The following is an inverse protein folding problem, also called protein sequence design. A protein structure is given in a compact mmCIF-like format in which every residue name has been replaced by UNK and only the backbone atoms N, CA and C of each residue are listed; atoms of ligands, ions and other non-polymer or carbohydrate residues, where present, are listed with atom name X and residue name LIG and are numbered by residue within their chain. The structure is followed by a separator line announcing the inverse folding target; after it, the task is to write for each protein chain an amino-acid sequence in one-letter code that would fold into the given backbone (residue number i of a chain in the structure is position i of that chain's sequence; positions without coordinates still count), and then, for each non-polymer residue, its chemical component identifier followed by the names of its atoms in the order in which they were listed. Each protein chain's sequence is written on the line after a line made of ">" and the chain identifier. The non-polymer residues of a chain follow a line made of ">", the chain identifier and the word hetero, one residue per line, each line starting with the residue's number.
data_IF_510010755006
#
_entry.id   IF_510010755006
#
_cell.length_a   1.000
_cell.length_b   1.000
_cell.length_c   1.000
_cell.angle_alpha   90.00
_cell.angle_beta   90.00
_cell.angle_gamma   90.00
#
_symmetry.space_group_name_H-M   'P 1'
#
loop_
_entity.id
_entity.type
_entity.pdbx_description
1 polymer ?
#
# COMPACT_ATOMS: atom_id res chain seq x y z
N UNK A 1 5.95 83.00 17.95
CA UNK A 1 5.23 81.74 17.41
C UNK A 1 5.27 80.74 18.09
N UNK A 2 5.80 79.92 18.98
CA UNK A 2 6.88 78.58 19.28
C UNK A 2 5.91 77.96 20.31
N UNK A 3 6.06 76.79 20.50
CA UNK A 3 5.12 75.64 21.07
C UNK A 3 3.61 75.25 20.43
N UNK A 4 3.79 74.33 19.63
CA UNK A 4 3.15 72.95 19.21
C UNK A 4 2.77 72.18 18.91
N UNK A 5 4.13 71.50 18.65
CA UNK A 5 4.24 70.48 17.70
C UNK A 5 5.13 69.31 17.96
N UNK A 6 5.17 69.65 19.67
CA UNK A 6 5.84 68.30 20.34
C UNK A 6 5.18 67.06 20.86
N UNK A 7 3.80 67.55 21.12
CA UNK A 7 2.76 66.26 21.58
C UNK A 7 2.47 64.94 20.71
N UNK A 8 2.12 66.03 19.34
CA UNK A 8 1.70 64.91 18.41
C UNK A 8 2.75 63.87 17.80
N UNK A 9 4.01 64.19 18.17
CA UNK A 9 4.96 63.33 17.32
C UNK A 9 5.12 61.87 18.82
N UNK A 10 5.04 62.18 19.63
CA UNK A 10 4.93 60.98 20.93
C UNK A 10 3.44 59.75 21.14
N UNK A 11 2.52 60.37 20.35
CA UNK A 11 1.13 59.80 20.29
C UNK A 11 1.40 58.88 19.21
N UNK A 12 1.83 59.52 18.33
CA UNK A 12 2.10 58.38 16.87
C UNK A 12 3.27 57.08 17.11
N UNK A 13 4.40 57.15 17.62
CA UNK A 13 5.05 56.68 17.83
C UNK A 13 4.63 55.36 19.01
N UNK A 14 3.81 55.81 19.91
CA UNK A 14 3.03 54.49 20.67
C UNK A 14 2.41 53.68 20.03
N UNK A 15 1.54 54.29 18.76
CA UNK A 15 0.32 53.67 18.50
C UNK A 15 0.98 52.75 17.12
N UNK A 16 2.67 52.78 16.37
CA UNK A 16 3.03 52.13 15.96
C UNK A 16 3.63 50.55 16.94
N UNK A 17 3.55 50.80 17.89
CA UNK A 17 4.86 50.17 18.67
C UNK A 17 3.74 49.02 19.23
N UNK A 18 2.13 49.27 19.27
CA UNK A 18 1.26 48.46 19.83
C UNK A 18 0.50 47.62 18.45
N UNK A 19 1.29 47.76 17.02
CA UNK A 19 0.89 46.85 16.31
C UNK A 19 1.89 45.48 15.93
N UNK A 20 3.10 45.90 16.32
CA UNK A 20 4.27 45.09 16.55
C UNK A 20 4.04 43.49 17.54
N UNK A 21 3.48 43.78 18.07
CA UNK A 21 3.55 42.38 19.21
C UNK A 21 2.11 41.56 19.51
N UNK A 22 1.19 41.50 18.33
CA UNK A 22 0.14 40.64 17.57
C UNK A 22 0.81 39.04 17.04
N UNK A 23 1.41 38.46 18.01
CA UNK A 23 1.80 37.34 16.92
C UNK A 23 0.58 37.32 15.53
N UNK A 24 0.75 36.89 14.65
CA UNK A 24 0.02 37.08 13.23
C UNK A 24 -0.67 35.45 13.51
N UNK A 25 -2.00 35.88 13.75
CA UNK A 25 -2.85 35.49 13.39
C UNK A 25 -2.46 34.19 12.66
N UNK A 26 -2.05 32.57 13.11
CA UNK A 26 -1.69 31.47 12.32
C UNK A 26 -2.77 30.51 12.43
N UNK A 27 -3.86 30.77 12.17
CA UNK A 27 -5.26 29.89 11.71
C UNK A 27 -4.48 28.12 11.88
N UNK A 28 -3.36 27.58 11.52
CA UNK A 28 -3.01 26.19 11.31
C UNK A 28 -2.67 25.58 12.86
N UNK A 29 -2.51 27.05 14.37
CA UNK A 29 -2.06 26.51 15.69
C UNK A 29 -3.51 26.69 16.32
N UNK A 30 -4.82 26.60 15.83
CA UNK A 30 -5.80 26.48 16.28
C UNK A 30 -6.68 25.60 15.19
N UNK A 31 -6.09 25.03 14.33
CA UNK A 31 -6.67 23.67 13.83
C UNK A 31 -7.10 21.96 15.01
N UNK A 32 -7.70 21.19 15.24
CA UNK A 32 -8.03 20.31 15.59
C UNK A 32 -6.51 19.46 15.36
N UNK A 33 -6.29 19.04 16.17
CA UNK A 33 -4.98 17.56 16.08
C UNK A 33 -5.69 16.93 15.32
N UNK A 34 -5.17 16.39 13.95
CA UNK A 34 -5.79 15.65 12.96
C UNK A 34 -5.81 14.17 13.59
N UNK A 35 -7.05 13.98 13.62
CA UNK A 35 -7.41 12.36 14.21
C UNK A 35 -8.52 12.11 13.16
N UNK A 36 -8.42 11.03 12.85
CA UNK A 36 -9.08 9.66 11.81
C UNK A 36 -9.40 8.68 12.60
N UNK A 37 -10.34 8.56 12.68
CA UNK A 37 -10.91 7.26 13.34
C UNK A 37 -10.71 7.28 14.64
N UNK A 38 -9.93 8.23 15.09
CA UNK A 38 -8.68 8.30 16.87
C UNK A 38 -7.47 7.64 16.10
N UNK A 39 -7.01 8.15 15.15
CA UNK A 39 -5.65 7.63 14.82
C UNK A 39 -4.80 9.03 14.66
N UNK A 40 -3.66 9.62 14.70
CA UNK A 40 -3.21 10.70 14.28
C UNK A 40 -1.96 10.53 13.12
N UNK A 41 -1.15 9.17 13.15
CA UNK A 41 -0.18 8.70 12.09
C UNK A 41 -0.44 7.37 12.20
N UNK A 42 -0.28 6.98 10.90
CA UNK A 42 -0.18 5.51 10.45
C UNK A 42 0.53 4.76 11.41
N UNK A 43 1.37 4.98 12.35
CA UNK A 43 2.58 4.51 13.20
C UNK A 43 1.34 4.23 14.57
N UNK A 44 0.05 4.46 14.49
CA UNK A 44 -0.78 4.14 15.60
C UNK A 44 -1.51 3.22 14.81
N UNK A 45 -1.58 2.79 14.25
CA UNK A 45 -2.42 1.43 13.81
C UNK A 45 -1.79 -0.12 13.95
N UNK A 46 -2.36 -0.71 14.92
CA UNK A 46 -2.37 -1.91 15.26
C UNK A 46 -0.71 -2.05 15.24
N UNK A 47 0.23 -1.20 15.95
CA UNK A 47 2.14 -1.41 16.01
C UNK A 47 2.54 -2.49 16.18
N UNK A 48 2.13 -3.17 16.86
CA UNK A 48 2.50 -4.69 17.79
C UNK A 48 2.27 -5.54 16.67
N UNK A 49 1.64 -5.36 15.16
CA UNK A 49 1.04 -5.98 14.17
C UNK A 49 2.07 -6.19 13.39
N UNK A 50 1.93 -5.24 12.98
CA UNK A 50 3.38 -5.11 11.69
C UNK A 50 4.32 -5.22 11.55
N UNK A 51 4.23 -6.13 10.45
CA UNK A 51 5.36 -7.42 9.89
C UNK A 51 6.74 -6.86 9.12
N UNK A 52 5.78 -6.36 7.80
CA UNK A 52 7.00 -5.72 6.96
C UNK A 52 6.11 -4.60 6.51
N UNK A 53 6.95 -3.39 5.78
CA UNK A 53 6.50 -2.08 5.32
C UNK A 53 7.63 -1.46 4.42
N UNK A 54 7.59 -1.67 3.20
CA UNK A 54 7.97 -0.99 2.27
C UNK A 54 7.53 0.53 1.66
N UNK A 55 7.97 1.66 1.69
CA UNK A 55 7.60 2.96 1.11
C UNK A 55 8.06 3.52 0.51
N UNK A 56 8.67 2.18 0.10
CA UNK A 56 9.82 2.82 -1.60
C UNK A 56 10.94 4.11 -1.42
N UNK A 57 10.92 4.77 -0.39
CA UNK A 57 11.44 6.68 -0.54
C UNK A 57 12.75 6.37 -0.64
N UNK A 58 13.07 5.73 -2.36
CA UNK A 58 14.72 5.99 -2.51
C UNK A 58 15.11 4.97 -2.74
N UNK A 59 14.60 3.78 -1.97
CA UNK A 59 15.57 2.13 -1.47
C UNK A 59 14.52 1.17 -2.02
N UNK A 60 14.59 -0.09 -1.44
CA UNK A 60 13.58 -1.13 -1.62
C UNK A 60 14.09 -2.07 -0.15
N UNK A 61 14.04 -0.93 0.71
CA UNK A 61 14.05 -2.02 2.10
C UNK A 61 13.34 -2.13 2.44
N UNK A 62 12.33 -3.41 3.46
CA UNK A 62 11.40 -3.34 4.26
C UNK A 62 12.39 -3.14 5.56
N UNK A 63 11.33 -1.72 6.22
CA UNK A 63 11.60 -0.85 6.96
C UNK A 63 11.39 -1.54 8.49
N UNK A 64 10.85 -2.96 8.35
CA UNK A 64 10.39 -3.29 9.50
C UNK A 64 11.78 -4.98 9.89
N UNK A 65 11.88 -5.45 9.07
CA UNK A 65 13.13 -6.27 8.99
C UNK A 65 14.48 -6.20 8.69
N UNK A 66 14.34 -4.72 7.80
CA UNK A 66 15.79 -3.92 7.20
C UNK A 66 16.44 -4.66 6.42
N UNK A 67 15.47 -5.79 5.87
CA UNK A 67 16.33 -6.52 4.57
C UNK A 67 16.10 -5.52 3.35
N UNK A 68 16.67 -5.72 2.48
CA UNK A 68 16.16 -5.31 1.56
C UNK A 68 16.17 -6.13 -0.32
N UNK A 69 14.97 -5.78 -0.86
CA UNK A 69 14.83 -6.48 -2.18
C UNK A 69 15.83 -6.45 -3.14
N UNK A 70 15.93 -7.67 -3.79
CA UNK A 70 16.86 -7.85 -4.84
C UNK A 70 16.38 -6.89 -6.31
N UNK A 71 16.62 -5.99 -6.88
CA UNK A 71 16.41 -4.94 -7.77
C UNK A 71 16.66 -6.02 -9.16
N UNK A 72 15.28 -6.15 -10.24
CA UNK A 72 15.48 -6.20 -11.60
C UNK A 72 14.77 -4.93 -12.24
N UNK A 73 15.98 -3.48 -12.45
CA UNK A 73 14.91 -3.24 -13.48
C UNK A 73 14.54 -2.15 -13.12
N UNK A 74 13.48 -2.19 -11.48
CA UNK A 74 12.55 -1.15 -11.17
C UNK A 74 13.58 -0.09 -11.16
N UNK A 75 12.88 1.21 -10.84
CA UNK A 75 13.24 2.68 -10.36
C UNK A 75 12.36 3.23 -9.70
N UNK A 76 12.35 4.78 -8.96
CA UNK A 76 11.82 5.20 -8.58
C UNK A 76 10.69 6.42 -8.99
N UNK A 77 9.83 6.85 -8.14
CA UNK A 77 9.08 7.56 -8.45
C UNK A 77 8.29 8.74 -7.73
N UNK A 78 7.54 9.69 -7.95
CA UNK A 78 7.10 10.49 -6.82
C UNK A 78 5.69 9.43 -6.18
N UNK A 79 5.75 8.78 -5.08
CA UNK A 79 5.07 8.10 -4.28
C UNK A 79 3.37 9.07 -3.99
N UNK A 80 2.56 8.30 -3.59
CA UNK A 80 0.88 9.07 -2.59
C UNK A 80 1.82 9.71 -1.45
N UNK A 81 3.14 9.08 -1.30
CA UNK A 81 3.70 9.76 0.08
C UNK A 81 5.15 9.03 0.16
N UNK A 82 5.91 10.34 -0.08
CA UNK A 82 7.37 10.44 -0.28
C UNK A 82 7.87 10.04 -1.61
N UNK A 83 8.55 8.46 -1.90
CA UNK A 83 8.83 8.02 -3.16
C UNK A 83 8.14 6.28 -3.07
N UNK A 84 7.69 6.23 -4.63
CA UNK A 84 7.21 4.85 -4.68
C UNK A 84 8.21 4.16 -5.85
N UNK A 85 7.88 2.90 -5.28
CA UNK A 85 8.74 1.94 -6.68
C UNK A 85 8.10 1.92 -7.89
N UNK A 86 8.96 2.49 -8.72
CA UNK A 86 8.71 2.38 -10.52
C UNK A 86 8.90 1.48 -10.97
N UNK A 87 7.99 0.85 -11.46
CA UNK A 87 7.66 -0.77 -12.88
C UNK A 87 7.79 0.13 -14.08
N UNK A 88 8.44 -0.97 -14.82
CA UNK A 88 8.53 -0.97 -16.41
C UNK A 88 8.38 -2.83 -16.95
N UNK A 89 8.51 -2.69 -18.42
CA UNK A 89 8.89 -3.68 -18.95
C UNK A 89 9.43 -4.78 -18.10
N UNK A 90 9.58 -5.97 -18.00
CA UNK A 90 10.41 -6.89 -17.51
C UNK A 90 11.25 -6.71 -16.18
N UNK A 91 10.57 -5.88 -15.29
CA UNK A 91 11.17 -5.27 -14.02
C UNK A 91 10.02 -5.68 -12.89
N UNK A 92 10.47 -5.99 -11.98
CA UNK A 92 10.14 -5.95 -10.80
C UNK A 92 11.26 -6.64 -9.44
N UNK A 93 11.06 -6.31 -8.05
CA UNK A 93 11.49 -6.28 -6.84
C UNK A 93 11.60 -7.64 -6.34
N UNK A 94 12.40 -8.57 -5.61
CA UNK A 94 12.23 -9.58 -5.26
C UNK A 94 12.78 -9.64 -3.67
N UNK A 95 12.27 -9.91 -2.71
CA UNK A 95 11.88 -9.68 -1.40
C UNK A 95 12.24 -11.71 -0.88
N UNK A 96 13.10 -11.68 -0.28
CA UNK A 96 13.85 -12.84 0.90
C UNK A 96 12.33 -13.23 1.84
N UNK A 97 11.36 -13.20 2.09
CA UNK A 97 10.78 -13.41 3.79
C UNK A 97 11.56 -13.96 4.80
N UNK A 98 11.05 -13.69 5.85
CA UNK A 98 11.85 -14.50 7.11
C UNK A 98 10.40 -14.70 7.99
N UNK A 99 10.34 -15.24 8.91
CA UNK A 99 9.47 -16.25 9.76
C UNK A 99 8.12 -14.80 9.85
N UNK A 100 8.60 -13.85 10.18
CA UNK A 100 7.19 -13.19 10.23
C UNK A 100 6.11 -12.97 9.47
N UNK A 101 6.36 -13.22 7.94
CA UNK A 101 5.56 -13.41 6.55
C UNK A 101 5.52 -15.35 6.66
N UNK A 102 6.18 -15.93 6.48
CA UNK A 102 5.97 -17.19 5.69
C UNK A 102 5.37 -18.08 7.21
N UNK A 103 5.16 -17.52 8.42
CA UNK A 103 4.58 -18.23 9.46
C UNK A 103 2.93 -17.41 9.76
N UNK A 104 2.48 -16.27 8.85
CA UNK A 104 1.70 -15.69 9.11
C UNK A 104 0.17 -16.71 9.17
N UNK A 105 -0.47 -16.88 10.23
CA UNK A 105 -1.58 -17.57 10.66
C UNK A 105 -2.90 -16.56 10.33
N UNK A 106 -3.36 -15.42 10.22
CA UNK A 106 -3.93 -14.05 9.84
C UNK A 106 -3.21 -13.23 9.50
N UNK A 107 -3.72 -12.59 8.46
CA UNK A 107 -3.04 -11.45 8.02
C UNK A 107 -4.12 -9.81 7.45
N UNK A 108 -3.52 -9.00 7.35
CA UNK A 108 -4.29 -7.73 6.07
C UNK A 108 -2.28 -7.98 4.93
N UNK A 109 -2.84 -7.50 4.24
CA UNK A 109 -1.33 -6.75 2.83
C UNK A 109 -2.90 -5.81 2.13
N UNK A 110 -1.27 -4.29 2.49
CA UNK A 110 -2.36 -3.34 1.83
C UNK A 110 -0.92 -2.64 1.07
N UNK A 111 -1.30 -1.60 -0.04
CA UNK A 111 -0.51 -1.37 -1.04
C UNK A 111 -1.36 -0.42 -1.94
N UNK A 112 -0.57 0.82 -2.42
CA UNK A 112 -1.36 1.62 -3.18
C UNK A 112 -0.28 1.20 -4.85
N UNK A 113 -1.03 1.34 -5.48
CA UNK A 113 -1.00 1.53 -6.73
C UNK A 113 -1.13 2.55 -7.77
N UNK A 114 -0.22 3.29 -8.65
CA UNK A 114 -0.73 3.99 -9.88
C UNK A 114 -0.10 3.56 -11.14
N UNK A 115 -1.69 2.77 -12.19
CA UNK A 115 -0.78 1.98 -13.50
C UNK A 115 -1.41 2.78 -14.48
N UNK A 116 -0.97 2.98 -15.73
CA UNK A 116 -1.44 2.89 -17.02
C UNK A 116 -2.50 1.66 -17.08
N UNK A 117 -3.88 2.10 -18.04
CA UNK A 117 -4.75 1.03 -18.42
C UNK A 117 -3.71 -0.45 -18.70
N UNK A 118 -3.86 -1.64 -17.62
CA UNK A 118 -3.58 -2.97 -18.46
C UNK A 118 -4.43 -3.35 -19.40
N UNK A 119 -3.56 -3.23 -21.04
CA UNK A 119 -4.34 -4.09 -21.96
C UNK A 119 -3.94 -5.24 -22.39
N UNK A 120 -3.17 -5.90 -21.35
CA UNK A 120 -2.16 -7.39 -21.89
C UNK A 120 -2.14 -7.74 -20.71
N UNK A 121 -3.35 -8.64 -21.02
CA UNK A 121 -3.75 -10.11 -19.98
C UNK A 121 -3.43 -9.75 -18.40
N UNK A 122 -2.70 -10.51 -17.90
CA UNK A 122 -2.61 -9.95 -16.11
C UNK A 122 -1.56 -9.47 -15.98
N UNK A 123 -1.88 -8.53 -15.05
CA UNK A 123 -0.77 -7.92 -13.94
C UNK A 123 -0.30 -8.17 -12.90
N UNK A 124 0.35 -8.65 -12.00
CA UNK A 124 0.89 -9.20 -10.57
C UNK A 124 1.07 -8.15 -10.24
N UNK A 125 0.51 -7.58 -8.93
CA UNK A 125 0.68 -6.17 -8.12
C UNK A 125 1.97 -6.81 -7.09
N UNK A 126 1.41 -7.66 -6.02
CA UNK A 126 2.80 -8.42 -4.93
C UNK A 126 1.98 -10.18 -5.13
N UNK A 127 3.24 -10.85 -4.86
CA UNK A 127 2.81 -12.20 -4.91
C UNK A 127 3.82 -12.56 -3.49
N UNK A 128 3.40 -13.34 -2.95
CA UNK A 128 4.27 -14.43 -2.11
C UNK A 128 4.46 -15.91 -3.28
N UNK A 129 5.32 -16.36 -3.52
CA UNK A 129 5.90 -17.56 -4.26
C UNK A 129 5.63 -18.72 -3.54
N UNK A 130 4.89 -19.64 -4.40
CA UNK A 130 5.39 -21.36 -3.98
C UNK A 130 5.92 -21.80 -4.56
N UNK A 131 7.11 -22.25 -4.77
CA UNK A 131 8.13 -23.14 -5.34
C UNK A 131 7.87 -24.10 -6.39
N UNK A 132 6.59 -24.95 -6.16
CA UNK A 132 6.29 -26.00 -6.32
C UNK A 132 4.89 -25.96 -7.24
N UNK A 133 4.13 -24.87 -6.53
CA UNK A 133 2.67 -24.28 -7.48
C UNK A 133 3.00 -23.54 -8.64
N UNK A 134 1.73 -23.53 -9.36
CA UNK A 134 1.57 -22.47 -10.56
C UNK A 134 1.33 -21.44 -9.87
N UNK A 135 0.46 -21.24 -9.38
CA UNK A 135 0.08 -19.86 -8.53
C UNK A 135 0.95 -19.85 -7.17
N UNK A 136 1.25 -18.94 -6.78
CA UNK A 136 1.86 -18.46 -5.44
C UNK A 136 0.99 -18.81 -3.77
N UNK A 137 1.48 -18.67 -3.01
CA UNK A 137 0.95 -19.07 -1.64
C UNK A 137 0.10 -17.60 -1.53
N UNK A 138 0.21 -16.44 -2.17
CA UNK A 138 -0.46 -14.74 -2.11
C UNK A 138 -0.22 -14.89 -3.74
N UNK A 139 -1.37 -13.95 -4.17
CA UNK A 139 -1.28 -13.47 -5.33
C UNK A 139 -2.01 -12.30 -5.11
N UNK A 140 -1.76 -11.20 -5.75
CA UNK A 140 -2.74 -10.21 -5.90
C UNK A 140 -2.58 -9.48 -7.25
N UNK A 141 -3.34 -9.25 -8.29
CA UNK A 141 -3.07 -9.03 -9.93
C UNK A 141 -4.27 -8.38 -10.10
N UNK A 142 -4.24 -7.90 -11.63
CA UNK A 142 -4.95 -6.89 -12.24
C UNK A 142 -5.35 -8.10 -13.02
N UNK A 143 -6.64 -8.50 -13.30
CA UNK A 143 -6.46 -9.83 -14.48
C UNK A 143 -6.94 -9.19 -16.03
N UNK A 144 -7.03 -9.78 -16.88
CA UNK A 144 -7.53 -9.55 -18.67
C UNK A 144 -9.22 -9.10 -18.16
N UNK A 145 -9.94 -8.18 -18.79
CA UNK A 145 -10.79 -7.41 -19.24
C UNK A 145 -10.86 -6.10 -19.02
N UNK A 146 -9.83 -5.19 -18.43
CA UNK A 146 -9.72 -3.89 -18.25
C UNK A 146 -10.91 -2.64 -19.22
N UNK A 147 -10.93 -2.25 -18.91
CA UNK A 147 -11.38 -0.95 -20.11
C UNK A 147 -10.68 0.32 -19.44
N UNK A 148 -10.65 1.40 -20.44
CA UNK A 148 -10.45 3.14 -20.32
C UNK A 148 -10.79 3.39 -18.58
N UNK A 149 -11.72 2.89 -17.96
CA UNK A 149 -12.22 2.94 -16.94
C UNK A 149 -12.41 1.84 -15.66
N UNK A 150 -11.86 1.03 -16.11
CA UNK A 150 -11.67 -0.14 -14.73
C UNK A 150 -10.80 -1.18 -14.95
N UNK A 151 -10.54 -1.54 -13.59
CA UNK A 151 -9.33 -3.40 -13.88
C UNK A 151 -10.33 -3.96 -13.26
N UNK A 152 -9.77 -5.22 -13.56
CA UNK A 152 -10.61 -6.50 -13.20
C UNK A 152 -9.30 -6.63 -11.72
N UNK A 153 -9.51 -6.49 -10.59
CA UNK A 153 -9.04 -7.19 -9.64
C UNK A 153 -9.17 -8.43 -8.69
N UNK A 154 -8.39 -9.35 -8.92
CA UNK A 154 -8.35 -10.72 -7.99
C UNK A 154 -6.91 -10.88 -7.28
N UNK A 155 -7.30 -11.63 -6.55
CA UNK A 155 -6.53 -12.49 -5.56
C UNK A 155 -6.71 -13.73 -4.61
N UNK A 156 -5.43 -14.46 -4.69
CA UNK A 156 -5.66 -15.90 -4.58
C UNK A 156 -4.52 -15.86 -3.23
N UNK A 157 -4.97 -17.00 -2.59
CA UNK A 157 -4.14 -17.36 -1.05
C UNK A 157 -4.32 -18.83 -0.55
N UNK A 158 -3.28 -19.70 -0.77
CA UNK A 158 -3.01 -20.90 -0.48
C UNK A 158 -3.34 -21.13 0.69
N UNK A 159 -4.29 -21.75 1.71
CA UNK A 159 -4.70 -22.22 3.12
C UNK A 159 -4.03 -23.41 2.99
N UNK A 160 -4.07 -24.27 4.55
CA UNK A 160 -3.51 -26.17 4.39
C UNK A 160 -5.15 -26.40 4.01
N UNK A 161 -6.08 -26.31 3.58
CA UNK A 161 -7.14 -27.48 2.98
C UNK A 161 -7.39 -26.88 1.82
N UNK A 162 -6.64 -25.90 1.07
CA UNK A 162 -6.86 -25.48 -0.84
C UNK A 162 -6.59 -24.18 -0.83
N UNK A 163 -7.26 -23.50 -1.62
CA UNK A 163 -6.90 -22.51 -1.97
C UNK A 163 -8.54 -21.39 -1.89
N UNK A 164 -7.97 -19.92 -1.68
CA UNK A 164 -8.90 -18.87 -1.64
C UNK A 164 -8.86 -18.07 -2.73
N UNK A 165 -9.62 -18.30 -3.61
CA UNK A 165 -9.74 -17.11 -4.90
C UNK A 165 -10.74 -16.10 -4.55
N UNK A 166 -10.79 -15.21 -4.45
CA UNK A 166 -11.04 -13.63 -4.52
C UNK A 166 -10.83 -12.88 -5.74
N UNK A 167 -11.82 -12.80 -6.26
CA UNK A 167 -12.11 -11.43 -7.74
C UNK A 167 -13.22 -11.37 -8.43
N UNK A 168 -12.71 -10.86 -9.41
CA UNK A 168 -14.07 -10.49 -11.00
C UNK A 168 -14.30 -9.41 -10.27
N UNK A 169 -13.59 -8.20 -9.44
CA UNK A 169 -14.21 -7.38 -8.46
C UNK A 169 -13.75 -6.09 -9.93
N UNK A 170 -14.93 -5.22 -10.22
CA UNK A 170 -14.64 -4.14 -11.02
C UNK A 170 -14.16 -2.70 -10.03
N UNK A 171 -12.43 -2.66 -10.27
CA UNK A 171 -12.26 -1.21 -9.90
C UNK A 171 -12.12 -0.19 -10.89
N UNK A 172 -13.13 0.98 -10.43
CA UNK A 172 -13.54 2.30 -11.43
C UNK A 172 -12.59 2.81 -11.14
N UNK A 173 -11.95 3.90 -12.38
CA UNK A 173 -11.32 5.07 -12.80
C UNK A 173 -10.19 4.55 -11.61
N UNK A 174 -9.66 3.78 -11.63
CA UNK A 174 -8.35 3.42 -11.44
C UNK A 174 -7.10 3.65 -12.18
N UNK A 175 -6.78 4.03 -13.39
CA UNK A 175 -5.53 4.62 -14.07
C UNK A 175 -5.10 5.65 -13.60
N UNK A 176 -3.81 6.01 -13.84
CA UNK A 176 -2.97 7.20 -13.18
C UNK A 176 -3.76 7.89 -12.32
N UNK A 177 -4.21 6.68 -11.30
CA UNK A 177 -4.03 7.81 -10.17
C UNK A 177 -3.74 6.85 -9.31
N UNK A 178 -3.50 6.93 -7.40
CA UNK A 178 -3.61 6.42 -6.92
C UNK A 178 -4.80 5.91 -6.37
N UNK A 179 -4.50 4.61 -6.33
CA UNK A 179 -5.73 3.36 -5.33
C UNK A 179 -5.11 2.42 -4.50
N UNK A 180 -5.65 2.69 -3.02
CA UNK A 180 -5.31 1.74 -2.56
C UNK A 180 -6.11 0.14 -2.85
N UNK A 181 -4.87 -0.84 -2.08
CA UNK A 181 -6.20 -2.33 -2.15
C UNK A 181 -5.45 -3.09 -1.13
N UNK A 182 -6.66 -3.53 -0.41
CA UNK A 182 -5.70 -4.24 0.85
C UNK A 182 -6.84 -5.83 0.41
N UNK A 183 -6.17 -6.73 1.14
CA UNK A 183 -6.77 -8.05 1.22
C UNK A 183 -6.27 -8.17 2.26
N UNK A 184 -7.43 -8.91 3.19
CA UNK A 184 -7.10 -9.86 4.53
C UNK A 184 -7.77 -10.96 4.70
N UNK A 185 -7.04 -11.99 5.94
CA UNK A 185 -7.80 -13.13 5.98
C UNK A 185 -7.69 -13.41 7.47
N UNK A 186 -8.78 -13.62 8.38
CA UNK A 186 -9.03 -13.50 9.83
C UNK A 186 -8.28 -14.51 10.36
N UNK A 187 -7.86 -15.64 9.67
CA UNK A 187 -6.79 -17.62 10.25
C UNK A 187 -8.31 -17.92 10.32
N UNK A 188 -9.49 -18.12 10.21
CA UNK A 188 -10.04 -19.14 10.03
C UNK A 188 -10.75 -19.65 8.93
N UNK A 189 -11.81 -18.52 8.38
CA UNK A 189 -12.28 -18.71 6.83
C UNK A 189 -13.05 -17.55 6.08
N UNK A 190 -12.80 -16.55 6.90
CA UNK A 190 -13.38 -14.94 6.38
C UNK A 190 -12.05 -14.34 5.85
N UNK A 191 -11.97 -14.02 4.56
CA UNK A 191 -11.77 -12.92 3.64
C UNK A 191 -12.24 -11.89 3.61
N UNK A 192 -11.21 -10.86 3.41
CA UNK A 192 -12.26 -9.59 3.29
C UNK A 192 -11.28 -8.50 2.05
N UNK A 193 -11.95 -8.19 1.40
CA UNK A 193 -11.51 -6.94 -0.04
C UNK A 193 -11.58 -5.71 0.07
N UNK A 194 -10.86 -4.72 0.11
CA UNK A 194 -10.81 -3.38 0.00
C UNK A 194 -10.32 -2.54 -1.01
N UNK A 195 -10.99 -1.65 -1.36
CA UNK A 195 -10.48 -0.56 -2.44
C UNK A 195 -10.69 0.84 -1.92
N UNK A 196 -9.74 1.70 -1.32
CA UNK A 196 -9.43 2.62 -1.01
C UNK A 196 -10.07 3.14 0.94
N UNK A 197 -9.35 2.41 1.34
CA UNK A 197 -9.72 2.23 2.72
C UNK A 197 -11.17 1.63 2.86
N UNK A 198 -12.23 1.61 1.89
CA UNK A 198 -13.50 0.32 1.88
C UNK A 198 -13.66 -0.58 1.27
N UNK A 199 -14.20 -1.52 2.55
CA UNK A 199 -14.80 -3.30 2.18
C UNK A 199 -15.23 -3.19 0.88
N UNK A 200 -15.21 -3.65 -0.12
CA UNK A 200 -16.00 -3.87 -1.47
C UNK A 200 -16.57 -5.30 -1.28
N UNK A 201 -15.68 -6.43 -0.40
CA UNK A 201 -16.45 -7.64 -0.48
C UNK A 201 -16.26 -7.91 0.88
N UNK A 202 -16.48 -9.06 1.17
CA UNK A 202 -16.41 -10.28 2.79
C UNK A 202 -16.99 -11.91 1.64
N UNK A 203 -15.58 -12.33 2.25
CA UNK A 203 -15.85 -13.91 1.67
C UNK A 203 -15.68 -15.07 2.58
N UNK A 204 -16.71 -15.58 3.10
CA UNK A 204 -16.44 -16.50 4.03
C UNK A 204 -16.28 -17.63 2.87
N UNK A 205 -14.87 -18.52 3.20
CA UNK A 205 -14.73 -19.74 2.34
C UNK A 205 -14.38 -20.74 3.85
N UNK A 206 -15.43 -21.49 3.90
CA UNK A 206 -16.09 -22.50 5.07
C UNK A 206 -14.83 -23.61 4.70
N UNK A 207 -14.10 -23.91 5.72
CA UNK A 207 -13.40 -24.83 6.05
C UNK A 207 -11.66 -24.67 5.28
N UNK A 208 -11.63 -23.33 5.04
CA UNK A 208 -10.24 -22.74 4.54
C UNK A 208 -9.66 -22.95 5.67
N UNK A 209 -9.70 -23.06 7.17
CA UNK A 209 -8.65 -23.12 8.11
C UNK A 209 -7.72 -22.45 8.24
N UNK A 210 -6.44 -22.78 8.97
CA UNK A 210 -5.67 -21.95 9.42
C UNK A 210 -4.94 -21.87 7.92
N UNK A 211 -4.11 -20.62 8.12
CA UNK A 211 -3.35 -20.09 7.10
C UNK A 211 -1.82 -21.15 7.33
N UNK A 212 -1.17 -22.15 6.11
CA UNK A 212 -0.28 -22.70 6.57
C UNK A 212 0.44 -22.85 4.79
N UNK A 213 1.54 -21.56 4.51
CA UNK A 213 1.69 -21.74 3.64
C UNK A 213 2.95 -23.12 3.32
N UNK A 214 3.40 -22.97 1.74
CA UNK A 214 3.99 -24.41 1.66
C UNK A 214 4.78 -24.25 0.47
N UNK A 215 6.44 -24.47 0.34
CA UNK A 215 7.20 -24.14 -0.66
C UNK A 215 7.40 -22.47 -0.78
N UNK A 216 7.44 -21.86 0.27
CA UNK A 216 7.52 -20.61 0.39
C UNK A 216 8.98 -19.94 -0.05
N UNK A 217 8.75 -19.73 -1.36
CA UNK A 217 10.00 -19.08 -1.94
C UNK A 217 10.29 -17.46 -1.65
N UNK A 218 10.67 -16.39 -2.70
CA UNK A 218 10.62 -14.79 -2.68
C UNK A 218 9.30 -14.29 -2.71
N UNK A 219 9.07 -12.95 -2.07
CA UNK A 219 7.76 -12.30 -2.68
C UNK A 219 8.33 -11.52 -4.20
N UNK A 220 7.30 -11.08 -4.57
CA UNK A 220 7.79 -10.46 -5.89
C UNK A 220 6.75 -9.01 -5.84
N UNK A 221 7.43 -7.98 -6.28
CA UNK A 221 6.66 -6.76 -6.65
C UNK A 221 6.48 -6.59 -8.28
N UNK A 222 5.60 -6.96 -8.66
CA UNK A 222 5.32 -5.43 -9.58
C UNK A 222 5.06 -6.79 -11.16
N UNK A 223 5.26 -8.37 -10.72
CA UNK A 223 4.66 -8.99 -11.94
C UNK A 223 4.19 -10.38 -10.96
N UNK A 224 3.95 -11.77 -11.17
CA UNK A 224 3.77 -12.80 -10.66
C UNK A 224 4.85 -13.63 -10.56
N UNK A 225 4.66 -14.74 -9.97
CA UNK A 225 5.72 -15.98 -9.93
C UNK A 225 6.38 -16.42 -10.83
N UNK A 226 5.68 -16.82 -11.47
CA UNK A 226 6.35 -17.50 -12.56
C UNK A 226 6.73 -16.82 -14.03
N UNK A 227 6.57 -15.17 -13.90
CA UNK A 227 6.96 -14.39 -14.80
C UNK A 227 7.82 -13.66 -14.68
N UNK A 228 9.00 -14.09 -13.31
CA UNK A 228 10.15 -13.86 -13.26
C UNK A 228 10.98 -14.54 -13.89
N UNK A 229 12.46 -14.09 -13.83
CA UNK A 229 13.69 -14.69 -14.74
C UNK A 229 14.96 -14.82 -13.55
N UNK A 230 15.05 -16.00 -13.44
CA UNK A 230 14.76 -17.38 -13.63
C UNK A 230 13.07 -17.26 -12.88
N UNK A 231 12.19 -17.78 -13.09
CA UNK A 231 11.00 -18.10 -12.42
C UNK A 231 10.96 -18.94 -11.05
N UNK A 232 10.15 -18.30 -10.01
CA UNK A 232 10.05 -18.47 -8.34
C UNK A 232 9.03 -19.83 -8.66
N UNK A 233 8.97 -20.33 -9.73
CA UNK A 233 8.41 -21.65 -9.55
C UNK A 233 8.84 -22.76 -10.24
N UNK A 234 8.85 -23.97 -10.03
CA UNK A 234 8.82 -25.50 -11.03
C UNK A 234 7.87 -25.63 -11.81
N UNK A 235 6.64 -24.96 -11.59
CA UNK A 235 5.97 -25.45 -12.07
C UNK A 235 5.26 -25.14 -13.38
N UNK A 236 6.06 -23.44 -13.50
CA UNK A 236 5.75 -23.10 -14.85
C UNK A 236 7.19 -22.11 -15.56
N UNK A 237 7.06 -21.79 -16.50
CA UNK A 237 7.92 -20.31 -16.99
C UNK A 237 6.93 -18.98 -17.10
N UNK A 238 7.55 -18.23 -17.83
CA UNK A 238 7.23 -16.83 -18.14
C UNK A 238 5.85 -17.37 -19.20
N UNK A 239 4.58 -16.61 -19.01
CA UNK A 239 3.45 -16.80 -19.90
C UNK A 239 3.44 -15.67 -20.81
N UNK A 240 2.85 -15.68 -22.12
CA UNK A 240 2.87 -15.23 -23.28
C UNK A 240 1.82 -14.24 -22.53
N UNK A 241 0.99 -14.28 -21.40
CA UNK A 241 -0.46 -13.40 -21.28
C UNK A 241 -0.34 -12.63 -20.08
N UNK A 242 0.77 -13.10 -19.63
CA UNK A 242 0.96 -12.09 -18.09
C UNK A 242 2.19 -11.00 -18.22
N UNK A 243 2.10 -10.14 -17.26
CA UNK A 243 2.73 -8.61 -18.17
C UNK A 243 3.29 -8.32 -16.67
N UNK A 244 4.27 -7.39 -16.84
CA UNK A 244 5.19 -6.84 -15.45
C UNK A 244 4.19 -4.96 -15.17
N UNK A 245 4.16 -4.99 -14.37
CA UNK A 245 3.44 -3.60 -13.76
C UNK A 245 4.41 -2.40 -14.46
N UNK A 246 4.03 -1.69 -15.02
CA UNK A 246 4.81 -0.47 -15.99
C UNK A 246 4.36 0.74 -14.98
N UNK A 247 3.40 0.62 -13.87
CA UNK A 247 3.02 1.90 -13.06
C UNK A 247 4.20 1.55 -11.94
N UNK A 248 3.36 2.38 -10.92
CA UNK A 248 4.41 2.01 -9.70
C UNK A 248 3.19 1.82 -8.66
N UNK A 249 4.29 1.08 -7.19
CA UNK A 249 3.76 0.66 -6.22
C UNK A 249 4.31 1.93 -5.12
N UNK A 250 3.27 1.83 -4.37
CA UNK A 250 3.82 2.52 -3.12
C UNK A 250 3.38 2.02 -1.56
N UNK A 251 3.87 2.22 -0.54
CA UNK A 251 3.51 2.06 0.90
C UNK A 251 3.26 0.47 1.12
N UNK A 252 3.48 -0.63 0.27
CA UNK A 252 3.13 -1.89 0.35
C UNK A 252 3.40 -2.69 2.22
N UNK A 253 2.58 -2.30 3.00
CA UNK A 253 2.46 -3.14 3.98
C UNK A 253 1.86 -4.86 4.22
N UNK A 254 2.34 -5.37 5.45
CA UNK A 254 1.93 -6.45 5.68
C UNK A 254 2.00 -6.52 7.25
N UNK A 255 0.52 -6.76 7.98
CA UNK A 255 0.14 -6.90 9.14
C UNK A 255 -0.28 -8.63 9.47
N UNK A 256 0.36 -8.73 10.77
CA UNK A 256 -0.16 -10.21 11.51
C UNK A 256 -1.54 -10.80 11.48
N UNK A 257 -2.12 -10.04 11.46
CA UNK A 257 -3.61 -10.12 11.81
C UNK A 257 -4.55 -9.30 10.21
N UNK A 258 -5.80 -10.02 10.99
CA UNK A 258 -7.20 -8.80 9.96
C UNK A 258 -7.04 -7.89 10.55
N UNK A 259 -6.76 -6.34 9.79
CA UNK A 259 -7.46 -5.25 10.75
C UNK A 259 -8.91 -5.39 10.23
N UNK A 260 -9.45 -4.57 11.33
CA UNK A 260 -10.80 -4.03 11.44
C UNK A 260 -11.10 -2.75 10.38
N UNK A 261 -12.25 -3.23 9.69
CA UNK A 261 -12.59 -2.00 8.80
C UNK A 261 -12.04 -0.31 8.63
N UNK A 262 -12.74 -0.04 10.00
CA UNK A 262 -11.95 0.78 10.88
C UNK A 262 -10.38 1.40 10.93
N UNK A 263 -9.26 0.22 10.99
CA UNK A 263 -7.89 0.75 10.75
C UNK A 263 -7.88 0.71 9.29
N UNK A 264 -8.17 0.12 8.50
CA UNK A 264 -8.20 0.03 7.33
C UNK A 264 -8.23 1.28 6.33
N UNK A 265 -9.86 1.72 6.85
CA UNK A 265 -10.17 3.01 6.68
C UNK A 265 -8.94 4.26 7.19
N UNK A 266 -8.78 3.97 8.13
CA UNK A 266 -8.09 4.89 8.94
C UNK A 266 -6.83 5.10 8.07
N UNK A 267 -5.96 3.81 8.12
CA UNK A 267 -4.78 3.72 6.93
C UNK A 267 -4.49 4.50 5.78
N UNK A 268 -5.46 4.42 5.19
CA UNK A 268 -5.87 4.99 3.82
C UNK A 268 -5.76 6.30 3.86
N UNK A 269 -6.56 6.63 4.42
CA UNK A 269 -6.46 8.25 5.19
C UNK A 269 -5.79 9.17 5.42
N UNK A 270 -4.72 8.26 6.22
CA UNK A 270 -3.85 9.27 6.59
C UNK A 270 -2.66 9.09 5.56
N UNK A 271 -2.38 8.01 5.48
CA UNK A 271 -1.32 7.87 3.63
C UNK A 271 -1.63 8.60 2.89
N UNK A 272 -2.93 8.84 2.69
CA UNK A 272 -3.02 10.14 1.79
C UNK A 272 -2.93 11.49 1.84
N UNK A 273 -2.94 11.65 3.60
CA UNK A 273 -2.12 12.84 3.80
C UNK A 273 -0.71 12.85 4.30
N UNK A 274 0.08 12.12 3.98
CA UNK A 274 1.64 12.05 4.26
C UNK A 274 1.94 11.79 5.91
N UNK A 275 0.94 11.03 6.73
CA UNK A 275 1.11 10.83 8.02
C UNK A 275 1.24 9.00 8.50
#
# INVERSE_FOLDING_TARGET
>A
MQFRYSSYAILAAAVLLLSACYKKFDAGSYAPALSIDGYSSTSEIAPGSLVAYWGFNGNLVDSISKTACDNSGTGFAQGIKGGALKGADKSYALFSPGSSITGLKAFTLTMWVNAPQNTDGMVGLVSLSNTKSFWGNIDIFFENGSTDSKAILKAHVTGQHGDGWLGNYEVMNIWKIWTNIAVSYNGVDTFRVYVNGQKIDTKVNSGFGQLAFANTGKMVFGTSQFQTVPSLTSAADAQSWASYLTGALDEVRIYNKALSDKEVGALVKLEGRGK
#
